data_IF_487883336301
#
_entry.id   IF_487883336301
#
_cell.length_a   1.000
_cell.length_b   1.000
_cell.length_c   1.000
_cell.angle_alpha   90.00
_cell.angle_beta   90.00
_cell.angle_gamma   90.00
#
_symmetry.space_group_name_H-M   'P 1'
#
loop_
_entity.id
_entity.type
_entity.pdbx_description
1 polymer ?
#
# COMPACT_ATOMS: atom_id res chain seq x y z
N UNK A 1 4.73 -16.44 41.14
CA UNK A 1 5.04 -15.74 42.14
C UNK A 1 4.85 -14.75 40.91
N UNK A 2 3.88 -13.64 40.87
CA UNK A 2 3.92 -12.97 39.62
C UNK A 2 4.93 -11.85 40.14
N UNK A 3 6.13 -11.21 39.41
CA UNK A 3 6.56 -9.87 39.44
C UNK A 3 5.76 -8.64 39.35
N UNK A 4 6.22 -7.49 40.20
CA UNK A 4 5.52 -6.68 40.41
C UNK A 4 5.34 -5.73 39.12
N UNK A 5 4.65 -6.14 37.80
CA UNK A 5 4.44 -4.68 36.79
C UNK A 5 4.31 -3.58 37.05
N UNK A 6 5.73 -2.32 36.89
CA UNK A 6 4.93 -0.99 36.64
C UNK A 6 3.93 -0.91 35.94
N UNK A 7 3.46 -1.26 34.91
CA UNK A 7 2.83 -1.13 34.76
C UNK A 7 0.82 -1.56 34.55
N UNK A 8 0.18 -0.34 34.47
CA UNK A 8 -1.02 -0.58 35.24
C UNK A 8 -1.68 -1.09 33.80
N UNK A 9 -2.49 -2.32 33.83
CA UNK A 9 -3.10 -3.14 32.44
C UNK A 9 -4.63 -2.36 32.72
N UNK A 10 -4.64 -1.18 31.95
CA UNK A 10 -6.04 -0.70 31.40
C UNK A 10 -7.23 -1.94 30.84
N UNK A 11 -7.94 -2.29 31.08
CA UNK A 11 -8.91 -3.52 30.33
C UNK A 11 -9.53 -2.56 29.17
N UNK A 12 -10.00 -1.30 28.99
CA UNK A 12 -10.17 -0.75 27.99
C UNK A 12 -8.81 -0.82 26.81
N UNK A 13 -7.85 -0.30 27.15
CA UNK A 13 -6.75 -0.83 26.17
C UNK A 13 -6.31 -1.79 25.70
N UNK A 14 -6.49 -3.06 26.28
CA UNK A 14 -6.12 -4.23 26.41
C UNK A 14 -7.16 -4.60 25.24
N UNK A 15 -8.48 -4.42 25.22
CA UNK A 15 -9.73 -4.57 24.13
C UNK A 15 -9.60 -3.83 22.80
N UNK A 16 -9.06 -2.79 23.07
CA UNK A 16 -8.92 -2.01 21.98
C UNK A 16 -7.89 -2.46 21.41
N UNK A 17 -6.85 -3.15 21.59
CA UNK A 17 -5.50 -3.73 21.09
C UNK A 17 -5.94 -4.76 20.27
N UNK A 18 -7.07 -5.95 21.31
CA UNK A 18 -7.24 -6.92 20.84
C UNK A 18 -8.37 -6.83 19.48
N UNK A 19 -8.81 -6.13 19.51
CA UNK A 19 -9.89 -5.33 18.62
C UNK A 19 -9.19 -5.34 17.33
N UNK A 20 -8.16 -4.67 17.17
CA UNK A 20 -7.38 -4.23 15.85
C UNK A 20 -6.43 -4.86 15.46
N UNK A 21 -5.82 -6.02 16.30
CA UNK A 21 -4.79 -7.35 16.03
C UNK A 21 -5.93 -8.49 15.34
N UNK A 22 -7.07 -8.82 15.87
CA UNK A 22 -8.23 -9.29 15.81
C UNK A 22 -8.97 -8.86 14.53
N UNK A 23 -9.12 -7.82 13.70
CA UNK A 23 -9.86 -7.08 13.15
C UNK A 23 -10.34 -8.40 11.32
N UNK A 24 -8.80 -9.16 11.53
CA UNK A 24 -8.84 -10.00 10.00
C UNK A 24 -9.83 -11.25 10.22
N UNK A 25 -9.77 -11.58 11.36
CA UNK A 25 -11.01 -12.51 12.06
C UNK A 25 -12.54 -12.60 11.61
N UNK A 26 -12.61 -10.98 12.15
CA UNK A 26 -14.27 -10.77 11.70
C UNK A 26 -14.05 -9.83 10.26
N UNK A 27 -13.58 -10.02 9.28
CA UNK A 27 -13.71 -9.57 7.70
C UNK A 27 -14.18 -10.25 7.07
N UNK A 28 -15.09 -9.69 6.08
CA UNK A 28 -15.87 -9.76 5.12
C UNK A 28 -15.90 -9.21 4.03
N UNK A 29 -15.57 -9.94 2.76
CA UNK A 29 -16.06 -9.35 1.56
C UNK A 29 -16.88 -8.69 1.30
N UNK A 30 -17.39 -7.37 1.37
CA UNK A 30 -18.58 -6.30 0.85
C UNK A 30 -18.62 -5.55 -0.60
N UNK A 31 -19.56 -5.47 -0.67
CA UNK A 31 -19.17 -4.98 -2.28
C UNK A 31 -18.29 -3.79 -2.26
N UNK A 32 -18.46 -2.76 -1.15
CA UNK A 32 -17.01 -2.02 -0.59
C UNK A 32 -15.85 -2.17 -0.33
N UNK A 33 -15.94 -3.58 -0.19
CA UNK A 33 -14.80 -3.29 0.62
C UNK A 33 -13.70 -4.11 -0.79
N UNK A 34 -14.98 -5.05 -1.16
CA UNK A 34 -14.00 -5.66 -2.66
C UNK A 34 -13.74 -5.02 -3.62
N UNK A 35 -14.17 -3.99 -4.00
CA UNK A 35 -14.06 -2.70 -4.54
C UNK A 35 -12.71 -2.26 -4.32
N UNK A 36 -12.77 -1.88 -2.77
CA UNK A 36 -11.48 -1.07 -2.35
C UNK A 36 -10.09 -1.85 -2.35
N UNK A 37 -10.45 -2.70 -2.39
CA UNK A 37 -9.19 -4.15 -2.70
C UNK A 37 -8.93 -4.51 -3.62
N UNK A 38 -9.99 -4.58 -4.70
CA UNK A 38 -9.44 -4.37 -6.10
C UNK A 38 -8.74 -3.20 -6.47
N UNK A 39 -9.46 -2.25 -6.40
CA UNK A 39 -8.90 -0.65 -6.98
C UNK A 39 -7.07 -0.74 -5.88
N UNK A 40 -6.95 -0.96 -4.98
CA UNK A 40 -5.91 -0.58 -4.29
C UNK A 40 -4.80 -1.53 -4.33
N UNK A 41 -5.22 -3.07 -4.69
CA UNK A 41 -4.04 -4.54 -4.37
C UNK A 41 -3.84 -4.43 -6.00
N UNK A 42 -4.89 -4.17 -7.50
CA UNK A 42 -4.89 -5.05 -8.48
C UNK A 42 -4.75 -3.48 -9.33
N UNK A 43 -6.00 -2.60 -9.82
CA UNK A 43 -6.02 -1.76 -10.26
C UNK A 43 -4.57 -0.72 -10.84
N UNK A 44 -4.72 -0.43 -9.05
CA UNK A 44 -3.29 0.85 -9.17
C UNK A 44 -2.41 0.29 -9.22
N UNK A 45 -1.50 -0.63 -8.92
CA UNK A 45 -0.19 -1.46 -8.97
C UNK A 45 -0.26 -2.03 -10.82
N UNK A 46 -1.54 -2.38 -11.63
CA UNK A 46 -1.20 -2.70 -12.51
C UNK A 46 -1.19 -1.72 -13.52
N UNK A 47 -2.02 -0.51 -13.59
CA UNK A 47 -1.61 0.76 -14.25
C UNK A 47 -0.50 1.92 -14.25
N UNK A 48 -0.13 1.70 -12.73
CA UNK A 48 0.91 1.90 -12.65
C UNK A 48 2.27 1.15 -13.22
N UNK A 49 2.29 -0.29 -13.29
CA UNK A 49 3.23 -1.09 -13.77
C UNK A 49 2.78 -1.14 -15.54
N UNK A 50 2.20 -0.77 -16.26
CA UNK A 50 1.59 -0.42 -17.72
C UNK A 50 2.52 0.42 -18.13
N UNK A 51 2.07 1.80 -17.32
CA UNK A 51 2.40 2.90 -17.71
C UNK A 51 4.16 3.27 -17.45
N UNK A 52 4.40 2.13 -16.54
CA UNK A 52 6.11 1.89 -16.35
C UNK A 52 6.35 1.10 -17.22
N UNK A 53 5.95 0.21 -17.77
CA UNK A 53 6.48 -0.63 -18.70
C UNK A 53 6.60 0.19 -20.15
N UNK A 54 5.49 0.57 -20.38
CA UNK A 54 5.84 1.61 -21.76
C UNK A 54 6.29 2.77 -21.63
N UNK A 55 6.66 3.15 -20.40
CA UNK A 55 7.35 4.58 -20.37
C UNK A 55 9.42 3.78 -20.48
N UNK A 56 9.57 3.09 -20.02
CA UNK A 56 10.71 2.18 -19.97
C UNK A 56 11.80 2.17 -20.97
N UNK A 57 12.56 3.25 -20.88
CA UNK A 57 13.59 3.18 -21.71
C UNK A 57 13.89 4.24 -23.15
N UNK A 58 11.63 4.65 -22.75
CA UNK A 58 11.51 5.29 -24.25
C UNK A 58 11.91 6.78 -24.18
N UNK A 59 12.57 7.23 -23.04
CA UNK A 59 13.28 8.69 -22.93
C UNK A 59 14.88 8.65 -22.56
N UNK A 60 15.68 9.04 -23.85
CA UNK A 60 16.86 9.88 -23.24
C UNK A 60 17.62 10.84 -22.91
N UNK A 61 18.31 11.14 -21.94
CA UNK A 61 18.00 12.72 -21.11
C UNK A 61 19.74 13.06 -21.39
N UNK A 62 20.65 11.92 -21.76
CA UNK A 62 21.77 12.30 -21.27
C UNK A 62 22.18 12.87 -22.69
N UNK A 63 23.44 14.55 -21.93
CA UNK A 63 23.75 14.89 -23.12
C UNK A 63 22.45 15.98 -24.39
N UNK A 64 21.13 15.82 -23.78
CA UNK A 64 20.33 16.43 -24.59
C UNK A 64 20.90 18.15 -24.79
N UNK A 65 20.24 18.67 -25.83
CA UNK A 65 20.35 20.36 -25.96
C UNK A 65 19.17 20.63 -26.18
N UNK A 66 19.06 22.30 -26.11
CA UNK A 66 17.47 22.90 -26.62
C UNK A 66 17.61 22.56 -27.76
N UNK A 67 16.03 22.01 -28.18
CA UNK A 67 15.30 21.45 -29.41
C UNK A 67 15.64 20.25 -29.61
N UNK A 68 16.33 19.10 -28.82
CA UNK A 68 16.49 17.41 -29.36
C UNK A 68 15.62 17.12 -28.67
N UNK A 69 15.06 15.83 -29.28
CA UNK A 69 14.56 14.96 -29.50
C UNK A 69 14.60 14.39 -28.18
N UNK A 70 14.15 13.46 -26.97
CA UNK A 70 14.30 13.20 -25.99
C UNK A 70 13.84 12.01 -26.22
N UNK A 71 12.90 11.54 -26.62
CA UNK A 71 12.33 10.17 -27.49
C UNK A 71 13.71 9.45 -27.83
N UNK A 72 14.03 8.28 -27.26
CA UNK A 72 15.12 7.26 -27.79
C UNK A 72 13.96 6.28 -28.80
N UNK A 73 14.10 6.52 -30.58
CA UNK A 73 13.66 5.74 -31.21
C UNK A 73 14.21 4.56 -31.84
#
# INVERSE_FOLDING_TARGET
>A
MAVPSFVQLDPAIERWNRMREDAYKHFRFTRRTSLITFTGCVLIPSVIYYVASETQYKFNWTGKRKGDSLVRS
#
